data_IF_178070461682
#
_entry.id   IF_178070461682
#
_cell.length_a   1.000
_cell.length_b   1.000
_cell.length_c   1.000
_cell.angle_alpha   90.00
_cell.angle_beta   90.00
_cell.angle_gamma   90.00
#
_symmetry.space_group_name_H-M   'P 1'
#
loop_
_entity.id
_entity.type
_entity.pdbx_description
1 polymer ?
#
# COMPACT_ATOMS: atom_id res chain seq x y z
N UNK A 1 -20.96 -18.57 30.25
CA UNK A 1 -21.67 -18.82 29.15
C UNK A 1 -22.00 -17.69 27.89
N UNK A 2 -20.92 -17.14 27.28
CA UNK A 2 -22.03 -15.81 26.44
C UNK A 2 -21.32 -16.32 24.86
N UNK A 3 -21.92 -16.79 24.16
CA UNK A 3 -22.25 -17.00 22.94
C UNK A 3 -20.71 -16.42 21.89
N UNK A 4 -20.36 -17.50 21.40
CA UNK A 4 -19.89 -17.52 20.46
C UNK A 4 -20.56 -17.40 18.91
N UNK A 5 -21.19 -15.87 18.64
CA UNK A 5 -21.73 -15.69 17.62
C UNK A 5 -20.67 -16.42 16.49
N UNK A 6 -21.58 -17.45 15.95
CA UNK A 6 -21.21 -18.18 14.39
C UNK A 6 -21.29 -17.62 13.37
N UNK A 7 -20.29 -16.89 13.15
CA UNK A 7 -20.61 -16.17 11.87
C UNK A 7 -20.52 -17.73 10.38
N UNK A 8 -21.91 -17.45 9.70
CA UNK A 8 -22.31 -18.11 8.91
C UNK A 8 -21.32 -18.62 7.97
N UNK A 9 -21.20 -20.10 7.54
CA UNK A 9 -20.33 -20.28 6.22
C UNK A 9 -20.20 -19.54 5.19
N UNK A 10 -21.64 -18.66 4.48
CA UNK A 10 -21.46 -17.62 3.45
C UNK A 10 -20.99 -16.48 4.02
N UNK A 11 -20.98 -16.06 5.37
CA UNK A 11 -20.11 -15.01 5.35
C UNK A 11 -18.29 -15.20 5.87
N UNK A 12 -18.14 -16.37 5.95
CA UNK A 12 -16.92 -16.95 6.21
C UNK A 12 -16.35 -16.84 4.78
N UNK A 13 -17.30 -17.29 3.61
CA UNK A 13 -16.76 -17.81 2.42
C UNK A 13 -16.44 -16.29 1.32
N UNK A 14 -17.47 -14.95 2.09
CA UNK A 14 -17.19 -13.88 0.85
C UNK A 14 -16.00 -13.50 1.83
N UNK A 15 -15.47 -13.43 3.01
CA UNK A 15 -15.00 -12.56 3.75
C UNK A 15 -13.29 -13.58 2.85
N UNK A 16 -13.10 -14.66 3.36
CA UNK A 16 -12.16 -15.56 2.23
C UNK A 16 -11.85 -15.33 1.20
N UNK A 17 -13.14 -15.16 0.00
CA UNK A 17 -13.11 -14.32 -1.05
C UNK A 17 -12.12 -13.00 -1.31
N UNK A 18 -12.57 -12.15 -0.16
CA UNK A 18 -12.25 -10.55 -0.03
C UNK A 18 -10.60 -10.65 0.14
N UNK A 19 -10.54 -11.51 0.83
CA UNK A 19 -8.61 -12.02 1.60
C UNK A 19 -7.79 -11.82 0.77
N UNK A 20 -8.86 -13.02 -0.04
CA UNK A 20 -7.76 -13.48 -1.35
C UNK A 20 -7.59 -12.76 -2.36
N UNK A 21 -8.56 -11.90 -2.71
CA UNK A 21 -8.94 -10.83 -3.80
C UNK A 21 -7.76 -9.77 -3.42
N UNK A 22 -7.82 -9.00 -2.07
CA UNK A 22 -6.85 -8.39 -1.44
C UNK A 22 -5.99 -8.88 -1.61
N UNK A 23 -5.02 -10.20 -1.47
CA UNK A 23 -3.76 -10.54 -1.29
C UNK A 23 -3.35 -10.88 -2.70
N UNK A 24 -4.51 -11.46 -3.84
CA UNK A 24 -3.97 -11.32 -4.78
C UNK A 24 -3.29 -9.61 -5.56
N UNK A 25 -3.95 -8.86 -5.21
CA UNK A 25 -3.68 -7.59 -6.38
C UNK A 25 -2.67 -6.68 -4.40
N UNK A 26 -2.12 -6.96 -3.71
CA UNK A 26 -1.87 -5.90 -3.15
C UNK A 26 -0.56 -5.91 -2.99
N UNK A 27 0.25 -6.44 -3.75
CA UNK A 27 1.42 -6.93 -3.87
C UNK A 27 2.26 -6.03 -5.28
N UNK A 28 1.60 -5.14 -5.84
CA UNK A 28 1.98 -4.09 -6.78
C UNK A 28 3.26 -3.51 -6.80
N UNK A 29 3.51 -2.90 -5.53
CA UNK A 29 4.45 -2.68 -5.36
C UNK A 29 5.60 -3.20 -4.85
N UNK A 30 5.34 -4.58 -3.86
CA UNK A 30 6.29 -5.22 -3.62
C UNK A 30 7.11 -5.78 -4.86
N UNK A 31 6.39 -6.44 -5.91
CA UNK A 31 6.75 -6.71 -6.70
C UNK A 31 7.79 -5.58 -7.60
N UNK A 32 7.22 -4.76 -8.14
CA UNK A 32 7.87 -3.56 -8.75
C UNK A 32 9.37 -2.86 -7.83
N UNK A 33 9.39 -3.18 -6.74
CA UNK A 33 10.11 -3.09 -5.63
C UNK A 33 11.54 -4.34 -6.16
N UNK A 34 10.50 -5.48 -6.05
CA UNK A 34 11.74 -6.66 -6.01
C UNK A 34 12.21 -6.93 -7.39
N UNK A 35 11.52 -5.82 -8.74
CA UNK A 35 12.33 -6.25 -9.93
C UNK A 35 12.76 -5.01 -9.88
N UNK A 36 12.73 -3.76 -9.41
CA UNK A 36 14.37 -2.39 -9.21
C UNK A 36 15.16 -3.12 -8.25
N UNK A 37 15.10 -3.76 -7.73
CA UNK A 37 16.05 -3.83 -6.53
C UNK A 37 17.54 -5.11 -7.50
N UNK A 38 16.85 -6.05 -8.62
CA UNK A 38 17.51 -6.85 -8.68
C UNK A 38 18.88 -6.22 -9.85
N UNK A 39 18.67 -5.11 -10.62
CA UNK A 39 19.21 -4.12 -11.19
C UNK A 39 19.56 -2.59 -10.68
N UNK A 40 19.46 -2.37 -9.65
CA UNK A 40 19.25 -1.08 -8.69
C UNK A 40 20.53 -0.55 -8.54
N UNK A 41 20.90 0.63 -9.40
CA UNK A 41 22.07 1.50 -9.42
C UNK A 41 22.67 1.92 -8.06
N UNK A 42 21.16 1.84 -7.56
CA UNK A 42 21.34 3.05 -6.19
C UNK A 42 21.52 2.36 -5.27
N UNK A 43 21.49 0.79 -5.17
CA UNK A 43 21.78 -0.26 -3.97
C UNK A 43 23.18 -0.67 -3.79
N UNK A 44 24.17 -0.34 -4.72
CA UNK A 44 25.26 -0.77 -4.97
C UNK A 44 26.32 0.99 -4.26
N UNK A 45 25.50 1.31 -4.75
CA UNK A 45 26.39 3.05 -4.96
C UNK A 45 26.05 3.93 -3.51
N UNK A 46 27.15 3.84 -2.73
CA UNK A 46 27.34 4.54 -1.49
C UNK A 46 27.99 6.33 -1.53
N UNK A 47 27.03 6.96 -1.08
CA UNK A 47 27.42 8.49 -1.20
C UNK A 47 27.20 9.18 0.05
N UNK A 48 28.21 10.41 0.21
CA UNK A 48 27.83 11.29 1.29
C UNK A 48 26.64 12.06 0.99
N UNK A 49 26.50 12.33 -0.04
CA UNK A 49 25.14 13.40 0.05
C UNK A 49 24.25 12.29 -0.48
N UNK A 50 22.99 12.45 0.26
CA UNK A 50 21.58 11.82 0.01
C UNK A 50 21.07 11.93 -1.02
N UNK A 51 20.74 13.28 -1.63
CA UNK A 51 20.18 13.32 -2.73
C UNK A 51 20.48 12.83 -4.23
N UNK A 52 21.89 12.46 -3.83
CA UNK A 52 22.48 11.68 -5.22
C UNK A 52 22.33 10.24 -5.05
N UNK A 53 21.74 9.45 -3.90
CA UNK A 53 21.27 8.25 -3.89
C UNK A 53 19.49 8.58 -4.86
N UNK A 54 19.55 9.55 -3.93
CA UNK A 54 17.77 10.05 -4.62
C UNK A 54 17.55 9.77 -6.28
N UNK A 55 19.08 10.87 -6.86
CA UNK A 55 18.59 10.60 -8.35
C UNK A 55 18.95 9.19 -9.18
N UNK A 56 19.37 8.34 -8.43
CA UNK A 56 19.65 6.84 -8.67
C UNK A 56 18.58 6.03 -8.44
N UNK A 57 18.02 6.47 -7.87
CA UNK A 57 16.49 5.86 -6.90
C UNK A 57 15.89 5.78 -8.07
N UNK A 58 15.73 7.32 -8.56
CA UNK A 58 14.43 8.15 -9.57
C UNK A 58 14.82 7.26 -11.18
N UNK A 59 16.08 7.03 -11.27
CA UNK A 59 16.67 6.31 -12.77
C UNK A 59 16.49 4.81 -12.62
N UNK A 60 16.65 4.10 -11.31
CA UNK A 60 16.28 3.06 -11.33
C UNK A 60 14.62 2.72 -11.27
N UNK A 61 13.46 3.67 -10.96
CA UNK A 61 12.60 3.45 -11.28
C UNK A 61 12.00 4.02 -12.85
N UNK A 62 12.46 4.78 -13.26
CA UNK A 62 12.76 4.94 -14.59
C UNK A 62 12.89 3.91 -15.70
N UNK A 63 13.77 3.40 -15.51
CA UNK A 63 14.34 2.13 -16.11
C UNK A 63 13.18 0.88 -15.82
N UNK A 64 12.87 0.40 -14.87
CA UNK A 64 11.92 -0.70 -14.18
C UNK A 64 10.57 -0.34 -15.01
N UNK A 65 10.00 0.76 -14.71
CA UNK A 65 9.05 1.54 -16.24
C UNK A 65 9.07 1.41 -17.20
N UNK A 66 10.19 1.18 -17.63
CA UNK A 66 10.43 0.98 -19.33
C UNK A 66 10.36 -0.49 -19.47
N UNK A 67 10.84 -1.47 -18.90
CA UNK A 67 11.27 -2.67 -19.13
C UNK A 67 9.87 -3.42 -18.88
N UNK A 68 8.73 -2.48 -17.80
CA UNK A 68 7.23 -3.11 -18.18
C UNK A 68 6.74 -3.11 -19.12
N UNK A 69 7.17 -1.52 -19.74
CA UNK A 69 6.74 -1.57 -21.47
C UNK A 69 6.88 -2.16 -22.42
N UNK A 70 8.34 -2.11 -22.16
CA UNK A 70 9.13 -3.55 -23.12
C UNK A 70 8.49 -4.75 -23.45
N UNK A 71 8.15 -5.58 -22.07
CA UNK A 71 7.44 -6.68 -22.00
C UNK A 71 6.16 -6.27 -22.35
N UNK A 72 5.46 -5.00 -22.06
CA UNK A 72 4.02 -5.13 -22.77
C UNK A 72 4.47 -5.05 -24.33
N UNK A 73 4.78 -4.24 -24.80
CA UNK A 73 4.85 -4.08 -26.24
C UNK A 73 5.35 -5.52 -27.22
N UNK A 74 6.83 -6.24 -26.74
CA UNK A 74 7.45 -7.28 -26.65
C UNK A 74 7.55 -8.20 -25.82
N UNK A 75 6.29 -9.09 -25.94
CA UNK A 75 5.79 -10.45 -25.17
C UNK A 75 7.34 -11.70 -25.11
N UNK A 76 8.34 -11.31 -25.33
CA UNK A 76 9.60 -12.75 -25.61
C UNK A 76 9.54 -13.28 -23.70
N UNK A 77 8.91 -14.75 -24.05
CA UNK A 77 9.02 -15.01 -23.64
C UNK A 77 10.68 -16.01 -23.18
N UNK A 78 11.39 -15.21 -22.77
CA UNK A 78 13.18 -15.44 -22.41
C UNK A 78 13.72 -15.67 -20.58
N UNK A 79 14.10 -17.05 -20.60
CA UNK A 79 14.16 -16.46 -19.07
C UNK A 79 15.12 -15.37 -18.52
N UNK A 80 15.61 -14.77 -19.11
CA UNK A 80 17.04 -13.70 -19.21
C UNK A 80 16.44 -12.44 -19.28
N UNK A 81 15.04 -12.25 -19.99
CA UNK A 81 14.14 -11.27 -20.56
C UNK A 81 14.94 -9.64 -19.90
N UNK A 82 14.66 -9.82 -18.93
CA UNK A 82 15.26 -8.61 -18.06
C UNK A 82 16.95 -7.93 -18.03
N UNK A 83 17.34 -9.41 -17.82
CA UNK A 83 18.83 -9.05 -18.42
C UNK A 83 19.21 -8.27 -19.78
N UNK A 84 18.89 -9.03 -20.71
CA UNK A 84 18.94 -8.45 -22.05
C UNK A 84 18.21 -7.15 -22.23
N UNK A 85 16.98 -7.43 -21.85
CA UNK A 85 16.91 -5.86 -21.88
C UNK A 85 17.79 -4.47 -21.12
N UNK A 86 18.60 -5.00 -20.17
CA UNK A 86 19.25 -3.95 -19.28
C UNK A 86 20.11 -4.16 -20.37
N UNK A 87 21.20 -5.47 -20.98
CA UNK A 87 22.11 -4.68 -21.58
C UNK A 87 21.93 -4.58 -23.32
N UNK A 88 20.62 -4.56 -23.88
CA UNK A 88 19.81 -3.59 -24.93
C UNK A 88 20.28 -2.24 -24.26
N UNK A 89 19.28 -1.74 -23.62
CA UNK A 89 19.40 -0.76 -23.25
C UNK A 89 20.95 0.01 -22.38
N UNK A 90 21.51 -0.51 -22.43
CA UNK A 90 23.08 -0.73 -21.92
C UNK A 90 23.67 0.37 -23.07
N UNK A 91 23.95 -0.32 -24.03
CA UNK A 91 24.34 -0.32 -25.60
C UNK A 91 23.46 0.52 -26.02
N UNK A 92 22.58 0.87 -26.27
CA UNK A 92 21.96 1.76 -26.75
C UNK A 92 22.19 3.11 -26.24
N UNK A 93 22.41 3.64 -24.97
CA UNK A 93 22.59 4.17 -23.80
C UNK A 93 24.11 4.84 -24.65
N UNK A 94 24.82 3.48 -24.56
CA UNK A 94 26.48 4.36 -24.56
C UNK A 94 26.98 4.12 -25.78
N UNK A 95 26.30 4.24 -27.07
CA UNK A 95 27.08 3.52 -28.50
C UNK A 95 25.56 3.70 -29.36
N UNK A 96 24.45 4.11 -29.28
CA UNK A 96 23.38 4.20 -30.49
C UNK A 96 23.43 5.34 -29.91
N UNK A 97 23.12 6.28 -28.96
CA UNK A 97 22.80 7.42 -28.73
C UNK A 97 23.68 8.70 -28.90
N UNK A 98 23.11 9.15 -30.28
CA UNK A 98 24.08 10.70 -30.23
C UNK A 98 23.26 11.90 -29.26
N UNK A 99 24.18 12.04 -28.21
CA UNK A 99 23.66 12.91 -26.90
C UNK A 99 23.80 14.41 -27.36
N UNK A 100 24.84 14.68 -28.71
CA UNK A 100 24.78 15.66 -29.16
C UNK A 100 23.57 16.94 -29.98
N UNK A 101 22.69 16.09 -30.38
CA UNK A 101 21.25 15.91 -31.08
C UNK A 101 20.40 16.65 -29.85
N UNK A 102 20.50 16.58 -28.80
CA UNK A 102 19.44 16.88 -27.20
C UNK A 102 19.70 18.73 -27.03
N UNK A 103 21.20 18.94 -27.01
CA UNK A 103 21.77 19.75 -26.81
C UNK A 103 21.31 21.17 -27.33
N UNK A 104 21.33 21.13 -28.84
CA UNK A 104 20.35 21.87 -30.08
C UNK A 104 18.56 21.91 -29.75
N UNK A 105 18.11 21.06 -28.85
CA UNK A 105 16.49 21.06 -29.20
C UNK A 105 15.99 21.50 -28.33
N UNK A 106 17.10 22.33 -26.77
CA UNK A 106 16.67 23.53 -25.87
C UNK A 106 15.72 24.71 -26.71
N UNK A 107 14.52 23.97 -27.48
CA UNK A 107 13.30 24.65 -27.03
C UNK A 107 12.76 25.01 -25.77
N UNK A 108 12.32 26.15 -25.65
CA UNK A 108 11.81 27.14 -24.11
C UNK A 108 11.08 25.64 -24.41
N UNK A 109 10.92 24.80 -22.74
CA UNK A 109 9.88 24.29 -22.09
C UNK A 109 9.11 25.15 -21.43
N UNK A 110 7.79 25.33 -22.83
CA UNK A 110 6.86 26.16 -22.07
C UNK A 110 5.87 24.98 -21.22
N UNK A 111 6.28 25.20 -20.04
CA UNK A 111 5.51 24.45 -18.73
C UNK A 111 4.17 24.92 -18.90
N UNK A 112 3.18 24.18 -19.86
CA UNK A 112 1.99 23.74 -19.81
C UNK A 112 1.74 23.20 -18.66
N UNK A 113 0.95 23.95 -17.74
CA UNK A 113 0.92 23.05 -17.11
C UNK A 113 -0.49 22.26 -17.09
N UNK A 114 -0.11 20.91 -17.86
CA UNK A 114 -0.71 20.02 -18.70
C UNK A 114 -1.32 19.11 -17.00
N UNK A 115 -2.45 19.33 -16.87
CA UNK A 115 -3.19 18.42 -15.62
C UNK A 115 -3.06 17.01 -15.54
N UNK A 116 -2.30 16.36 -14.46
CA UNK A 116 -2.31 14.92 -14.85
C UNK A 116 -3.99 14.39 -14.99
N UNK A 117 -4.51 14.43 -16.16
CA UNK A 117 -5.48 14.00 -16.43
C UNK A 117 -5.32 12.36 -16.98
N UNK A 118 -5.50 11.70 -15.91
CA UNK A 118 -5.40 10.11 -16.24
C UNK A 118 -6.40 10.22 -17.89
N UNK A 119 -5.53 9.91 -19.16
CA UNK A 119 -6.74 10.52 -19.89
C UNK A 119 -8.05 9.43 -19.96
N UNK A 120 -9.07 10.23 -20.40
CA UNK A 120 -10.62 9.51 -19.71
C UNK A 120 -10.76 8.53 -20.68
N UNK A 121 -10.39 7.83 -21.43
CA UNK A 121 -10.25 7.13 -22.58
C UNK A 121 -9.80 5.46 -22.07
N UNK A 122 -8.39 5.67 -20.97
CA UNK A 122 -7.80 5.01 -20.61
C UNK A 122 -8.27 4.37 -19.09
N UNK A 123 -8.89 5.42 -18.18
CA UNK A 123 -9.81 5.01 -17.23
C UNK A 123 -11.45 4.36 -17.52
N UNK A 124 -11.88 5.01 -18.66
CA UNK A 124 -13.11 4.43 -19.39
C UNK A 124 -12.98 3.00 -19.94
N UNK A 125 -11.69 2.54 -20.21
CA UNK A 125 -11.26 1.39 -20.64
C UNK A 125 -10.82 0.50 -19.68
N UNK A 126 -10.46 1.01 -18.46
CA UNK A 126 -9.94 -0.07 -17.06
C UNK A 126 -11.70 -0.46 -16.54
N UNK A 127 -12.72 0.94 -16.81
CA UNK A 127 -13.88 0.60 -16.14
C UNK A 127 -14.32 -0.68 -16.82
N UNK A 128 -14.45 -0.31 -17.87
CA UNK A 128 -15.32 -1.52 -18.94
C UNK A 128 -14.64 -3.08 -18.67
N UNK A 129 -13.18 -2.84 -18.49
CA UNK A 129 -12.51 -3.90 -18.07
C UNK A 129 -12.89 -4.74 -16.58
N UNK A 130 -13.25 -3.55 -15.61
CA UNK A 130 -13.65 -3.70 -14.45
C UNK A 130 -15.16 -4.25 -14.65
N UNK A 131 -16.58 -3.70 -15.06
CA UNK A 131 -17.28 -3.57 -15.26
C UNK A 131 -17.97 -5.27 -15.91
N UNK A 132 -17.12 -5.59 -17.20
CA UNK A 132 -17.30 -7.13 -17.62
C UNK A 132 -16.72 -8.51 -16.77
N UNK A 133 -15.59 -7.85 -16.31
CA UNK A 133 -15.47 -8.93 -15.41
C UNK A 133 -16.16 -8.97 -13.65
N UNK A 134 -17.15 -8.13 -13.45
CA UNK A 134 -18.01 -7.49 -12.52
C UNK A 134 -19.59 -8.70 -13.20
N UNK A 135 -19.88 -8.20 -14.41
CA UNK A 135 -20.99 -8.70 -14.83
C UNK A 135 -21.16 -10.34 -15.38
N UNK A 136 -19.64 -10.78 -15.35
CA UNK A 136 -19.40 -12.33 -15.62
C UNK A 136 -19.27 -13.19 -13.80
N UNK A 137 -19.73 -12.31 -13.10
CA UNK A 137 -20.17 -13.07 -11.35
C UNK A 137 -21.75 -12.53 -11.42
N UNK A 138 -22.11 -11.68 -12.13
CA UNK A 138 -23.81 -11.44 -11.52
C UNK A 138 -24.88 -12.37 -12.27
N UNK A 139 -24.35 -13.26 -13.39
CA UNK A 139 -25.59 -14.00 -13.83
C UNK A 139 -25.65 -15.16 -13.12
N UNK A 140 -25.25 -15.32 -12.19
CA UNK A 140 -25.65 -16.76 -11.00
C UNK A 140 -26.37 -15.88 -9.92
N UNK A 141 -26.62 -14.87 -9.29
CA UNK A 141 -27.71 -13.99 -8.14
C UNK A 141 -28.48 -13.50 -8.53
N UNK A 142 -29.80 -13.56 -8.80
CA UNK A 142 -30.98 -13.06 -8.72
C UNK A 142 -31.46 -12.40 -6.91
N UNK A 143 -31.50 -11.38 -7.21
CA UNK A 143 -33.27 -10.33 -6.79
C UNK A 143 -32.43 -10.14 -5.31
N UNK A 144 -32.04 -8.78 -5.09
CA UNK A 144 -32.02 -8.62 -3.93
C UNK A 144 -31.97 -6.67 -3.41
N UNK A 145 -32.91 -5.91 -3.17
CA UNK A 145 -33.01 -4.98 -2.78
C UNK A 145 -31.80 -3.91 -2.33
N UNK A 146 -31.27 -2.97 -2.86
CA UNK A 146 -30.40 -1.50 -2.40
C UNK A 146 -30.79 -1.40 -0.76
N UNK A 147 -29.83 -1.43 0.01
CA UNK A 147 -29.82 -0.53 1.40
C UNK A 147 -28.66 -0.06 1.75
N UNK A 148 -28.29 0.93 2.08
CA UNK A 148 -26.95 1.81 2.57
C UNK A 148 -26.39 1.54 3.27
N UNK A 149 -24.75 1.17 3.61
CA UNK A 149 -23.92 1.27 4.45
C UNK A 149 -24.12 1.55 5.92
N UNK A 150 -24.58 0.14 6.68
CA UNK A 150 -25.33 0.22 7.64
C UNK A 150 -23.70 0.14 8.59
N UNK A 151 -22.93 0.67 8.67
CA UNK A 151 -21.63 0.41 10.00
C UNK A 151 -21.96 -0.12 10.86
N UNK A 152 -21.19 -1.44 10.91
CA UNK A 152 -21.60 -2.53 12.38
C UNK A 152 -21.06 -1.57 13.59
N UNK A 153 -21.65 -1.35 14.41
CA UNK A 153 -21.70 -0.95 15.09
C UNK A 153 -22.11 -2.38 16.76
N UNK A 154 -20.74 -2.79 16.91
CA UNK A 154 -21.07 -3.87 18.63
C UNK A 154 -21.08 -2.78 19.42
N UNK A 155 -22.33 -2.06 19.95
CA UNK A 155 -22.90 -2.17 21.14
C UNK A 155 -21.85 -2.86 22.31
N UNK A 156 -21.59 -2.08 23.20
CA UNK A 156 -21.07 -2.84 24.70
C UNK A 156 -20.06 -3.21 24.74
N UNK A 157 -18.51 -3.08 24.31
CA UNK A 157 -17.56 -3.51 24.71
C UNK A 157 -16.60 -2.49 24.87
N UNK A 158 -16.66 -2.59 26.22
CA UNK A 158 -16.08 -1.28 26.97
C UNK A 158 -14.53 -0.93 26.16
N UNK A 159 -14.37 0.01 25.52
CA UNK A 159 -12.90 0.40 25.12
C UNK A 159 -12.19 0.63 25.63
N UNK A 160 -10.76 -0.48 25.83
CA UNK A 160 -10.08 -0.19 26.64
C UNK A 160 -9.47 1.45 27.00
N UNK A 161 -9.34 2.33 27.88
CA UNK A 161 -9.01 3.23 27.88
C UNK A 161 -7.88 4.20 27.59
N UNK A 162 -7.13 4.09 27.15
CA UNK A 162 -6.36 4.04 26.53
C UNK A 162 -6.68 4.44 24.61
N UNK A 163 -7.51 4.17 24.16
CA UNK A 163 -8.10 4.01 23.36
C UNK A 163 -9.39 4.78 23.06
N UNK A 164 -9.48 5.83 21.59
CA UNK A 164 -10.56 6.55 21.35
C UNK A 164 -11.87 5.64 21.74
N UNK A 165 -12.82 5.78 22.30
CA UNK A 165 -14.24 5.05 22.42
C UNK A 165 -15.02 4.99 21.09
N UNK A 166 -14.48 6.34 19.96
CA UNK A 166 -15.55 6.56 18.87
C UNK A 166 -14.65 5.94 17.93
N UNK A 167 -15.30 4.18 17.44
CA UNK A 167 -14.85 3.64 16.31
C UNK A 167 -15.14 4.24 15.39
N UNK A 168 -16.25 4.83 15.21
CA UNK A 168 -16.92 5.53 13.34
C UNK A 168 -15.93 6.97 13.09
N UNK A 169 -15.21 7.26 13.50
CA UNK A 169 -14.08 8.33 13.50
C UNK A 169 -13.18 8.03 12.44
N UNK A 170 -12.74 8.59 11.80
CA UNK A 170 -11.16 8.31 11.07
C UNK A 170 -10.12 8.82 11.89
N UNK A 171 -9.17 8.14 11.36
CA UNK A 171 -7.51 8.34 11.95
C UNK A 171 -7.53 9.79 12.60
N UNK A 172 -7.51 10.67 11.22
CA UNK A 172 -7.66 11.69 11.20
C UNK A 172 -7.76 12.95 12.76
N UNK A 173 -9.54 12.43 12.88
CA UNK A 173 -10.42 12.60 13.76
C UNK A 173 -10.36 12.66 14.89
N UNK A 174 -9.28 11.33 15.39
CA UNK A 174 -9.37 10.41 16.21
C UNK A 174 -7.77 11.10 16.87
N UNK A 175 -7.36 11.47 15.95
CA UNK A 175 -5.70 12.58 15.93
C UNK A 175 -6.41 13.90 16.94
N UNK A 176 -7.02 14.21 15.99
CA UNK A 176 -6.91 16.08 16.36
C UNK A 176 -8.31 16.04 17.99
N UNK A 177 -9.04 15.22 17.74
CA UNK A 177 -10.16 15.26 18.59
C UNK A 177 -9.73 14.13 20.10
N UNK A 178 -9.18 13.06 19.81
CA UNK A 178 -9.02 12.58 21.07
C UNK A 178 -7.09 12.64 21.71
N UNK A 179 -6.35 12.56 20.92
CA UNK A 179 -4.76 11.66 21.21
C UNK A 179 -4.24 13.09 21.56
N UNK A 180 -4.19 14.52 20.67
CA UNK A 180 -3.63 15.53 20.49
C UNK A 180 -3.89 16.41 21.70
N UNK A 181 -5.10 16.63 22.02
CA UNK A 181 -5.44 17.15 23.51
C UNK A 181 -4.98 16.12 24.28
N UNK A 182 -5.04 15.10 24.03
CA UNK A 182 -4.18 14.50 25.32
C UNK A 182 -2.48 14.27 26.03
N UNK A 183 -2.10 15.05 24.92
CA UNK A 183 -0.60 15.45 24.85
C UNK A 183 0.25 13.84 24.63
N UNK A 184 -0.49 12.67 24.08
CA UNK A 184 -0.06 11.58 23.80
C UNK A 184 1.72 11.66 22.56
N UNK A 185 1.53 13.22 22.01
CA UNK A 185 2.38 12.99 21.19
C UNK A 185 3.32 14.68 21.49
N UNK A 186 4.55 14.64 21.86
CA UNK A 186 5.55 15.60 21.85
C UNK A 186 5.37 16.81 20.79
N UNK A 187 5.79 18.31 20.48
CA UNK A 187 5.85 19.20 19.38
C UNK A 187 6.67 18.27 18.54
N UNK A 188 7.60 17.51 18.85
CA UNK A 188 8.62 16.95 18.06
C UNK A 188 8.10 15.55 17.41
N UNK A 189 6.96 15.40 17.11
CA UNK A 189 6.10 14.48 16.75
C UNK A 189 6.66 13.12 17.43
N UNK A 190 7.76 13.03 18.26
CA UNK A 190 8.02 12.13 19.46
C UNK A 190 6.87 11.72 20.37
N UNK A 191 6.60 10.21 20.67
CA UNK A 191 5.64 9.65 21.38
C UNK A 191 5.79 10.04 23.07
N UNK A 192 4.90 10.51 23.39
CA UNK A 192 5.07 11.15 24.87
C UNK A 192 5.07 9.61 26.45
N UNK A 193 6.18 9.33 26.50
CA UNK A 193 5.99 8.20 28.00
C UNK A 193 5.20 8.80 28.87
N UNK A 194 5.60 10.02 29.38
CA UNK A 194 4.67 10.47 30.46
C UNK A 194 3.33 10.85 30.28
N UNK A 195 2.59 10.47 29.28
CA UNK A 195 1.14 10.82 28.84
C UNK A 195 0.86 9.81 29.76
N UNK A 196 -0.55 10.03 29.86
CA UNK A 196 -1.78 9.57 30.96
C UNK A 196 -2.10 8.22 30.00
N UNK A 197 -1.61 8.53 28.53
CA UNK A 197 -2.60 7.46 27.65
C UNK A 197 -1.64 5.76 27.32
N UNK A 198 -0.52 6.89 27.25
CA UNK A 198 0.75 5.56 27.27
C UNK A 198 0.91 4.63 28.91
N UNK A 199 0.86 5.42 30.09
CA UNK A 199 1.01 5.30 31.45
C UNK A 199 -0.03 3.63 31.21
N UNK A 200 -1.41 3.88 30.69
CA UNK A 200 -2.86 3.14 31.09
C UNK A 200 -2.58 1.87 30.06
N UNK A 201 -1.70 2.36 28.89
CA UNK A 201 -1.51 1.25 27.83
C UNK A 201 -0.54 0.50 28.19
N UNK A 202 0.87 0.57 29.13
CA UNK A 202 1.78 -0.10 29.56
C UNK A 202 0.96 -0.91 30.62
N UNK A 203 0.31 0.33 32.07
CA UNK A 203 -0.36 -1.14 32.52
C UNK A 203 -1.68 -2.39 32.31
N UNK A 204 -2.28 -1.68 31.39
CA UNK A 204 -3.05 -2.68 30.71
C UNK A 204 -2.51 -4.36 30.53
N UNK A 205 -0.89 -3.67 29.67
CA UNK A 205 -0.38 -5.01 28.71
C UNK A 205 0.84 -5.64 29.99
N UNK A 206 0.75 -4.91 31.16
CA UNK A 206 1.56 -5.55 32.28
C UNK A 206 0.64 -6.69 32.85
N UNK A 207 -0.52 -6.07 33.12
CA UNK A 207 -1.53 -6.81 33.36
C UNK A 207 -1.76 -7.84 33.00
N UNK A 208 -2.07 -7.86 31.40
CA UNK A 208 -2.23 -9.09 30.98
C UNK A 208 -1.27 -10.22 30.81
N UNK A 209 -0.07 -10.06 30.57
CA UNK A 209 1.54 -10.49 30.96
C UNK A 209 1.00 -11.10 32.04
N UNK A 210 1.17 -10.58 33.21
CA UNK A 210 0.45 -11.68 34.67
C UNK A 210 -0.44 -12.65 34.79
N UNK A 211 -1.50 -12.29 34.24
CA UNK A 211 -2.51 -13.05 34.17
C UNK A 211 -2.31 -14.58 33.07
N UNK A 212 -1.52 -14.15 31.79
CA UNK A 212 -0.82 -15.15 31.44
C UNK A 212 0.02 -16.06 32.05
N UNK A 213 0.86 -15.45 32.52
CA UNK A 213 1.98 -15.95 33.63
C UNK A 213 1.42 -17.15 34.55
N UNK A 214 -0.19 -16.61 35.57
CA UNK A 214 -0.72 -17.11 36.82
C UNK A 214 -0.86 -18.66 35.71
N UNK A 215 -1.89 -18.53 34.59
CA UNK A 215 -2.29 -19.41 33.84
C UNK A 215 -1.54 -20.04 34.04
N UNK A 216 -0.12 -20.16 33.42
CA UNK A 216 0.71 -21.47 33.03
C UNK A 216 1.14 -21.66 34.07
N UNK A 217 1.06 -21.42 35.39
CA UNK A 217 1.35 -21.79 36.64
C UNK A 217 0.55 -22.81 37.22
N UNK A 218 -0.30 -22.50 36.57
CA UNK A 218 -1.92 -23.19 37.34
C UNK A 218 -2.13 -24.49 36.62
N UNK A 219 -1.33 -24.96 35.32
CA UNK A 219 -1.30 -26.05 34.35
C UNK A 219 0.14 -26.96 34.61
N UNK A 220 0.56 -26.96 35.40
CA UNK A 220 1.82 -27.55 35.62
C UNK A 220 1.73 -28.18 37.36
#
# INVERSE_FOLDING_TARGET
MQLRSRMSIAELEECLSLVGLYNKYMQGVDRHDQLRERFSIASGASFKHWYKKLGFALVDIAITNLYVLYTLCEPVNRRDSHMHFQTKLANQMLFETDWTLFSETQVPMEYANVPMTQSAKVLKKAAADKAAAANALIHLSGDGQASGSVAYVPSDQQVPAHVCPHAAWSCWDKFHSFYHPKGLFKKDGKMDRGSELYRLKKHSVMEHKASSAKKTLILL
#
